data_IF_893147456958
#
_entry.id   IF_893147456958
#
_cell.length_a   1.000
_cell.length_b   1.000
_cell.length_c   1.000
_cell.angle_alpha   90.00
_cell.angle_beta   90.00
_cell.angle_gamma   90.00
#
_symmetry.space_group_name_H-M   'P 1'
#
loop_
_entity.id
_entity.type
_entity.pdbx_description
1 polymer ?
#
# COMPACT_ATOMS: atom_id res chain seq x y z
N UNK A 1 41.15 -9.99 1.56
CA UNK A 1 40.45 -8.49 1.57
C UNK A 1 38.98 -8.18 1.02
N UNK A 2 38.78 -8.18 2.36
CA UNK A 2 37.14 -8.48 2.13
C UNK A 2 36.07 -7.42 2.11
N UNK A 3 36.82 -6.40 2.71
CA UNK A 3 36.13 -4.86 3.51
C UNK A 3 35.66 -3.83 2.74
N UNK A 4 36.47 -3.77 1.85
CA UNK A 4 36.21 -2.71 0.62
C UNK A 4 35.24 -3.06 -0.67
N UNK A 5 34.61 -4.14 -0.80
CA UNK A 5 33.13 -4.66 -1.27
C UNK A 5 32.02 -4.09 -0.26
N UNK A 6 32.18 -4.65 1.18
CA UNK A 6 31.21 -4.59 2.07
C UNK A 6 31.21 -2.86 2.19
N UNK A 7 32.08 -2.18 2.61
CA UNK A 7 31.81 -0.63 2.73
C UNK A 7 31.29 -0.37 1.54
N UNK A 8 31.78 -0.73 0.25
CA UNK A 8 31.06 -0.06 -1.15
C UNK A 8 29.44 -0.56 -1.10
N UNK A 9 29.02 -1.73 -0.61
CA UNK A 9 27.75 -2.10 -0.95
C UNK A 9 26.95 -1.55 0.29
N UNK A 10 27.40 -1.12 1.30
CA UNK A 10 27.16 -0.57 2.80
C UNK A 10 26.57 1.40 2.01
N UNK A 11 27.67 1.77 1.62
CA UNK A 11 27.66 3.12 0.88
C UNK A 11 26.30 3.33 0.00
N UNK A 12 26.48 2.29 -0.70
CA UNK A 12 25.43 2.11 -2.09
C UNK A 12 23.64 1.99 -1.31
N UNK A 13 24.09 1.18 -0.25
CA UNK A 13 22.27 1.34 0.39
C UNK A 13 21.93 2.71 0.70
N UNK A 14 22.66 3.13 1.83
CA UNK A 14 23.08 3.89 2.44
C UNK A 14 22.22 5.04 1.55
N UNK A 15 22.75 5.10 0.36
CA UNK A 15 22.46 6.10 -0.71
C UNK A 15 21.13 5.83 -1.33
N UNK A 16 20.89 4.32 -1.43
CA UNK A 16 19.10 4.53 -1.66
C UNK A 16 18.19 4.89 -1.09
N UNK A 17 18.59 3.71 0.43
CA UNK A 17 17.52 4.50 1.60
C UNK A 17 17.33 5.99 1.71
N UNK A 18 18.70 6.84 1.56
CA UNK A 18 18.36 8.26 1.16
C UNK A 18 17.34 8.95 0.08
N UNK A 19 17.19 7.95 -0.96
CA UNK A 19 16.46 8.19 -2.21
C UNK A 19 15.17 8.12 -1.74
N UNK A 20 14.84 7.15 -1.14
CA UNK A 20 13.49 6.38 -0.70
C UNK A 20 12.94 7.44 0.36
N UNK A 21 13.70 7.75 1.24
CA UNK A 21 13.57 8.30 2.23
C UNK A 21 12.94 9.77 1.97
N UNK A 22 13.70 10.66 0.77
CA UNK A 22 13.29 12.07 0.49
C UNK A 22 12.05 11.80 -0.79
N UNK A 23 12.01 10.69 -1.53
CA UNK A 23 10.85 10.20 -2.09
C UNK A 23 9.55 10.11 -0.94
N UNK A 24 9.62 9.48 -0.03
CA UNK A 24 8.71 9.41 0.77
C UNK A 24 8.32 10.75 1.55
N UNK A 25 9.27 11.44 1.72
CA UNK A 25 9.08 13.21 2.40
C UNK A 25 7.80 14.29 1.26
N UNK A 26 8.14 13.55 0.35
CA UNK A 26 7.47 14.39 -1.13
C UNK A 26 5.82 14.00 -1.10
N UNK A 27 5.54 12.83 -1.02
CA UNK A 27 4.60 12.18 -0.66
C UNK A 27 3.63 12.76 0.41
N UNK A 28 4.62 12.89 1.21
CA UNK A 28 3.39 13.61 2.69
C UNK A 28 3.38 15.18 2.28
N UNK A 29 3.62 15.94 0.61
CA UNK A 29 3.64 17.29 0.61
C UNK A 29 2.78 17.34 -0.72
N UNK A 30 2.96 16.00 -1.67
CA UNK A 30 2.41 16.21 -2.86
C UNK A 30 1.75 14.69 -3.26
N UNK A 31 0.66 14.99 -4.48
CA UNK A 31 0.13 13.74 -4.70
C UNK A 31 1.44 12.71 -5.50
N UNK A 32 0.88 11.35 -5.43
CA UNK A 32 1.90 10.91 -6.38
C UNK A 32 1.96 11.11 -7.91
N UNK A 33 1.26 11.93 -8.67
CA UNK A 33 1.33 12.09 -10.03
C UNK A 33 2.14 13.21 -10.07
N UNK A 34 1.93 14.03 -9.17
CA UNK A 34 3.23 15.34 -9.33
C UNK A 34 4.73 15.05 -8.80
N UNK A 35 5.33 13.69 -8.18
CA UNK A 35 6.65 13.70 -7.76
C UNK A 35 7.42 13.29 -8.97
N UNK A 36 8.28 13.82 -9.52
CA UNK A 36 9.29 13.74 -10.19
C UNK A 36 10.82 13.41 -10.11
N UNK A 37 11.02 12.89 -11.05
CA UNK A 37 12.92 12.63 -10.46
C UNK A 37 13.71 13.70 -11.08
N UNK A 38 13.46 14.42 -11.51
CA UNK A 38 14.24 16.15 -11.27
C UNK A 38 13.74 16.52 -10.00
N UNK A 39 12.89 16.93 -9.14
CA UNK A 39 12.20 17.28 -8.13
C UNK A 39 13.20 16.78 -7.04
N UNK A 40 12.80 15.10 -7.17
CA UNK A 40 13.70 13.84 -5.92
C UNK A 40 15.02 14.33 -6.09
N UNK A 41 15.50 14.52 -7.03
CA UNK A 41 17.27 15.05 -7.61
C UNK A 41 17.55 16.10 -7.25
N UNK A 42 16.83 17.42 -6.74
CA UNK A 42 17.31 18.32 -6.12
C UNK A 42 16.82 18.42 -4.59
N UNK A 43 15.82 17.24 -4.22
CA UNK A 43 15.72 17.71 -2.95
C UNK A 43 16.81 16.40 -2.26
N UNK A 44 17.08 15.34 -2.92
CA UNK A 44 18.36 14.31 -2.29
C UNK A 44 19.58 15.31 -2.75
N UNK A 45 19.63 15.94 -3.54
CA UNK A 45 21.38 16.89 -3.46
C UNK A 45 21.61 16.11 -4.24
N UNK A 46 21.85 15.49 -5.53
CA UNK A 46 22.51 14.48 -6.76
C UNK A 46 21.75 14.91 -7.72
N UNK A 47 22.64 15.25 -8.18
CA UNK A 47 22.52 14.56 -10.11
C UNK A 47 21.66 13.60 -10.31
N UNK A 48 20.72 14.26 -11.60
CA UNK A 48 19.60 13.23 -11.74
C UNK A 48 20.59 11.71 -12.66
N UNK A 49 21.43 12.15 -13.17
CA UNK A 49 22.42 11.07 -13.68
C UNK A 49 22.76 9.82 -12.47
N UNK A 50 22.93 10.52 -11.72
CA UNK A 50 23.59 9.98 -9.94
C UNK A 50 22.12 8.79 -9.38
N UNK A 51 21.13 9.70 -9.08
CA UNK A 51 19.98 9.05 -9.04
C UNK A 51 19.72 8.29 -10.12
N UNK A 52 20.11 8.08 -11.10
CA UNK A 52 19.70 6.80 -12.31
C UNK A 52 20.44 5.49 -12.04
N UNK A 53 21.39 5.89 -11.30
CA UNK A 53 22.40 4.70 -11.15
C UNK A 53 22.01 3.66 -9.81
N UNK A 54 20.75 3.84 -8.79
CA UNK A 54 20.00 3.55 -8.22
C UNK A 54 18.75 2.92 -8.59
N UNK A 55 18.26 3.80 -9.19
CA UNK A 55 16.84 3.69 -9.89
C UNK A 55 17.01 3.76 -11.35
N UNK A 56 16.09 3.55 -12.44
CA UNK A 56 16.09 3.33 -13.54
C UNK A 56 14.99 4.58 -14.01
N UNK A 57 14.01 4.73 -13.33
CA UNK A 57 13.08 5.86 -13.74
C UNK A 57 12.44 6.18 -12.15
N UNK A 58 11.66 7.41 -12.18
CA UNK A 58 11.15 7.77 -10.71
C UNK A 58 9.63 6.77 -10.08
N UNK A 59 9.30 5.96 -11.67
CA UNK A 59 8.09 4.63 -11.00
C UNK A 59 8.95 3.91 -10.23
N UNK A 60 10.72 3.21 -10.78
CA UNK A 60 11.10 2.38 -10.14
C UNK A 60 11.45 2.85 -8.86
N UNK A 61 11.46 4.46 -8.74
CA UNK A 61 11.62 4.81 -6.92
C UNK A 61 10.32 4.23 -6.49
N UNK A 62 9.46 4.68 -6.66
CA UNK A 62 7.58 4.38 -5.54
C UNK A 62 7.56 2.77 -5.93
N UNK A 63 7.94 2.20 -6.75
CA UNK A 63 7.00 0.86 -6.66
C UNK A 63 7.75 0.08 -5.62
N UNK A 64 9.42 0.21 -5.54
CA UNK A 64 10.11 -0.06 -4.34
C UNK A 64 10.08 0.81 -2.81
N UNK A 65 9.36 2.13 -2.68
CA UNK A 65 8.69 2.78 -1.91
C UNK A 65 7.47 2.00 -1.56
N UNK A 66 6.99 1.32 -2.53
CA UNK A 66 5.34 1.00 -2.20
C UNK A 66 5.40 -0.43 -0.90
N UNK A 67 7.04 -1.58 -2.01
CA UNK A 67 7.16 -2.64 -1.03
C UNK A 67 7.52 -2.18 0.33
N UNK A 68 8.39 -1.11 0.57
CA UNK A 68 8.87 -0.62 1.82
C UNK A 68 7.71 -0.46 2.56
N UNK A 69 6.78 0.37 2.12
CA UNK A 69 5.92 0.68 3.27
C UNK A 69 4.55 -0.33 3.16
N UNK A 70 4.38 -1.31 2.59
CA UNK A 70 3.94 -2.92 3.06
C UNK A 70 4.50 -3.53 3.49
N UNK A 71 5.93 -3.63 3.40
CA UNK A 71 6.44 -4.47 4.75
C UNK A 71 6.11 -3.92 6.24
N UNK A 72 6.43 -2.82 6.27
CA UNK A 72 6.42 -2.02 7.38
C UNK A 72 4.44 -1.83 7.96
N UNK A 73 3.80 -1.47 7.02
CA UNK A 73 2.51 -1.92 7.50
C UNK A 73 1.69 -3.24 7.79
N UNK A 74 2.46 -4.34 7.04
CA UNK A 74 2.36 -6.13 8.00
C UNK A 74 2.78 -5.93 8.94
N UNK A 75 4.31 -5.25 9.23
CA UNK A 75 4.51 -5.30 10.55
C UNK A 75 4.16 -5.00 11.88
N UNK A 76 3.39 -3.34 11.67
CA UNK A 76 2.21 -3.22 12.64
C UNK A 76 1.16 -4.47 12.39
N UNK A 77 0.48 -4.26 11.56
CA UNK A 77 -0.90 -5.50 11.15
C UNK A 77 -0.79 -6.30 11.93
N UNK A 78 0.32 -7.15 11.81
CA UNK A 78 0.53 -8.29 12.67
C UNK A 78 0.72 -8.11 14.34
N UNK A 79 1.15 -6.74 14.96
CA UNK A 79 0.51 -6.34 16.30
C UNK A 79 -0.85 -6.61 16.22
N UNK A 80 -1.47 -5.46 15.90
CA UNK A 80 -2.73 -5.02 15.68
C UNK A 80 -3.74 -6.23 15.93
N UNK A 81 -3.71 -7.03 14.86
CA UNK A 81 -4.48 -8.16 14.57
C UNK A 81 -4.41 -8.99 15.87
N UNK A 82 -2.81 -9.45 16.44
CA UNK A 82 -2.56 -10.34 17.40
C UNK A 82 -4.22 -9.75 18.80
N UNK A 83 -3.32 -8.49 19.00
CA UNK A 83 -4.12 -7.68 20.18
C UNK A 83 -5.30 -7.73 19.72
N UNK A 84 -6.47 -7.46 18.60
CA UNK A 84 -7.62 -7.09 18.92
C UNK A 84 -8.43 -8.37 18.31
N UNK A 85 -7.80 -9.44 17.44
CA UNK A 85 -9.17 -10.41 17.37
C UNK A 85 -9.21 -11.53 18.60
N UNK A 86 -10.30 -11.50 18.86
CA UNK A 86 -10.51 -12.85 19.96
C UNK A 86 -10.31 -14.19 19.41
N UNK A 87 -9.43 -14.91 19.44
CA UNK A 87 -9.14 -16.26 19.22
C UNK A 87 -11.01 -17.25 19.34
N UNK A 88 -11.45 -16.78 19.89
CA UNK A 88 -12.63 -18.05 20.81
C UNK A 88 -13.55 -17.54 20.22
N UNK A 89 -13.90 -16.39 19.68
CA UNK A 89 -15.19 -15.59 19.29
C UNK A 89 -15.68 -16.63 17.84
N UNK A 90 -17.07 -16.34 17.55
CA UNK A 90 -17.57 -16.75 16.21
C UNK A 90 -16.50 -16.47 15.06
N UNK A 91 -17.02 -17.19 14.09
CA UNK A 91 -16.11 -17.05 12.53
C UNK A 91 -16.61 -15.28 12.27
N UNK A 92 -17.92 -15.59 12.18
CA UNK A 92 -18.40 -14.33 12.05
C UNK A 92 -17.86 -12.55 12.47
N UNK A 93 -17.99 -12.79 13.99
CA UNK A 93 -16.93 -11.95 14.63
C UNK A 93 -15.60 -11.50 14.68
N UNK A 94 -14.91 -12.52 14.49
CA UNK A 94 -13.63 -12.36 14.21
C UNK A 94 -13.23 -11.98 12.96
N UNK A 95 -14.14 -12.51 11.83
CA UNK A 95 -14.25 -11.73 10.36
C UNK A 95 -14.58 -10.31 10.46
N UNK A 96 -15.35 -9.99 11.16
CA UNK A 96 -15.55 -8.11 11.43
C UNK A 96 -14.68 -7.42 12.38
N UNK A 97 -13.92 -8.38 13.15
CA UNK A 97 -12.38 -7.19 14.11
C UNK A 97 -11.69 -7.53 13.08
N UNK A 98 -11.53 -8.54 12.22
CA UNK A 98 -10.26 -8.14 10.91
C UNK A 98 -10.66 -7.32 10.07
N UNK A 99 -11.92 -7.06 9.89
CA UNK A 99 -11.81 -6.28 8.26
C UNK A 99 -11.75 -4.53 9.48
N UNK A 100 -12.39 -4.21 10.80
CA UNK A 100 -12.44 -3.34 11.48
C UNK A 100 -10.73 -2.96 11.57
N UNK A 101 -9.07 -3.69 12.09
CA UNK A 101 -8.27 -3.48 11.53
C UNK A 101 -7.84 -3.49 10.48
N UNK A 102 -7.91 -4.19 9.26
CA UNK A 102 -7.89 -3.91 7.80
C UNK A 102 -8.14 -2.22 7.92
N UNK A 103 -9.39 -2.33 8.12
CA UNK A 103 -10.28 -0.53 7.49
C UNK A 103 -9.46 0.24 8.07
N UNK A 104 -9.18 0.49 9.11
CA UNK A 104 -8.47 1.15 10.92
C UNK A 104 -6.89 1.59 9.88
N UNK A 105 -6.24 0.23 9.88
CA UNK A 105 -4.75 0.74 9.42
C UNK A 105 -4.58 1.06 8.08
N UNK A 106 -5.08 0.54 6.94
CA UNK A 106 -5.15 1.44 5.75
C UNK A 106 -5.71 2.74 5.04
N UNK A 107 -6.54 3.08 5.91
CA UNK A 107 -6.99 4.60 5.78
C UNK A 107 -6.14 5.76 6.40
N UNK A 108 -5.64 4.69 7.24
CA UNK A 108 -4.63 5.71 8.60
C UNK A 108 -3.33 6.14 7.47
N UNK A 109 -3.41 5.28 6.19
CA UNK A 109 -2.13 5.24 5.08
C UNK A 109 -2.23 5.68 3.82
N UNK A 110 -2.51 6.89 4.09
CA UNK A 110 -2.86 7.25 2.46
C UNK A 110 -1.88 7.31 1.50
N UNK A 111 -1.21 7.87 1.69
CA UNK A 111 0.36 7.81 0.82
C UNK A 111 0.54 5.90 0.59
N UNK A 112 0.32 4.82 1.25
CA UNK A 112 0.56 3.49 0.78
C UNK A 112 -0.47 3.33 -0.20
N UNK A 113 -1.60 3.70 0.10
CA UNK A 113 -3.16 3.73 -0.67
C UNK A 113 -3.21 4.24 -2.18
N UNK A 114 -2.59 5.33 -1.85
CA UNK A 114 -2.11 6.23 -3.19
C UNK A 114 -1.56 5.68 -4.06
N UNK A 115 0.12 4.65 -3.59
CA UNK A 115 0.73 4.15 -4.47
C UNK A 115 0.28 2.90 -4.74
N UNK A 116 -0.28 2.11 -4.11
CA UNK A 116 -1.14 1.12 -4.97
C UNK A 116 -2.20 0.75 -5.38
N UNK A 117 -2.83 2.11 -5.48
CA UNK A 117 -3.96 2.49 -6.40
C UNK A 117 -3.17 3.31 -7.88
N UNK A 118 -2.42 4.01 -7.40
CA UNK A 118 -1.59 4.12 -9.03
C UNK A 118 -0.43 2.93 -9.60
N UNK A 119 0.02 1.78 -9.26
CA UNK A 119 0.42 0.94 -9.45
C UNK A 119 0.26 0.65 -10.78
N UNK A 120 -0.83 -0.13 -11.04
CA UNK A 120 -1.40 -0.76 -12.25
C UNK A 120 -1.72 0.17 -13.38
N UNK A 121 -2.14 1.64 -13.28
CA UNK A 121 -2.06 2.37 -14.37
C UNK A 121 -1.65 3.29 -14.53
N UNK A 122 -0.05 3.30 -13.74
CA UNK A 122 0.87 4.56 -13.55
C UNK A 122 2.55 4.10 -13.96
N UNK A 123 2.23 3.26 -12.21
CA UNK A 123 3.90 2.98 -12.26
C UNK A 123 4.00 1.55 -12.90
N UNK A 124 3.59 0.41 -13.54
CA UNK A 124 3.97 -0.28 -14.10
C UNK A 124 4.45 -0.15 -15.65
N UNK A 125 3.65 1.33 -16.11
CA UNK A 125 3.96 1.53 -17.48
C UNK A 125 4.83 1.77 -18.11
N UNK A 126 6.44 2.70 -17.27
CA UNK A 126 7.33 3.34 -17.53
C UNK A 126 8.64 2.71 -16.88
N UNK A 127 8.77 1.35 -16.84
CA UNK A 127 9.80 0.50 -16.21
C UNK A 127 10.19 -0.80 -17.29
N UNK A 128 11.30 -0.91 -17.05
CA UNK A 128 11.92 -2.33 -17.37
C UNK A 128 10.97 -3.11 -17.32
N UNK A 129 10.94 -4.62 -17.83
CA UNK A 129 10.71 -5.99 -17.77
C UNK A 129 11.28 -6.30 -16.18
N UNK A 130 12.85 -6.23 -16.11
CA UNK A 130 13.30 -6.70 -14.82
C UNK A 130 12.78 -5.94 -13.64
N UNK A 131 12.68 -4.18 -13.77
CA UNK A 131 11.90 -3.80 -12.76
C UNK A 131 10.63 -4.55 -12.15
N UNK A 132 9.86 -4.30 -13.22
CA UNK A 132 8.31 -5.49 -12.97
C UNK A 132 8.61 -6.53 -12.77
N UNK A 133 9.08 -7.22 -13.36
CA UNK A 133 9.70 -8.86 -12.32
C UNK A 133 9.65 -8.74 -10.86
N UNK A 134 11.07 -8.18 -10.47
CA UNK A 134 11.16 -7.90 -9.19
C UNK A 134 10.54 -6.89 -8.20
N UNK A 135 9.64 -6.47 -8.60
CA UNK A 135 8.20 -5.99 -8.16
C UNK A 135 7.23 -6.95 -7.49
N UNK A 136 7.18 -7.54 -8.79
CA UNK A 136 6.05 -8.48 -8.88
C UNK A 136 6.16 -10.25 -8.17
N UNK A 137 7.61 -10.20 -7.85
CA UNK A 137 8.46 -11.05 -6.70
C UNK A 137 7.70 -10.08 -5.42
N UNK A 138 8.54 -9.09 -5.19
CA UNK A 138 7.91 -8.74 -3.77
C UNK A 138 6.77 -8.63 -3.35
N UNK A 139 5.64 -8.23 -4.33
CA UNK A 139 4.47 -8.34 -4.02
C UNK A 139 3.38 -9.72 -3.75
N UNK A 140 4.38 -10.94 -4.38
CA UNK A 140 3.79 -11.95 -4.50
C UNK A 140 4.58 -12.72 -3.12
N UNK A 141 5.35 -12.36 -2.09
CA UNK A 141 6.09 -12.37 -0.99
C UNK A 141 5.28 -11.48 -0.18
N UNK A 142 4.64 -10.23 0.02
CA UNK A 142 4.28 -9.37 0.52
C UNK A 142 2.73 -10.18 1.07
N UNK A 143 1.73 -10.48 -0.27
CA UNK A 143 0.60 -11.17 -0.34
C UNK A 143 0.35 -12.22 0.05
N UNK A 144 1.98 -13.35 0.32
CA UNK A 144 1.71 -14.50 0.83
C UNK A 144 2.04 -14.23 2.71
N UNK A 145 2.78 -13.18 3.30
CA UNK A 145 3.00 -12.92 4.53
C UNK A 145 1.51 -12.37 4.96
N UNK A 146 0.88 -11.28 4.20
CA UNK A 146 -0.78 -11.26 4.88
C UNK A 146 -2.00 -12.04 4.79
N UNK A 147 -1.52 -12.97 3.93
CA UNK A 147 -2.54 -13.95 3.84
C UNK A 147 -1.66 -15.24 4.88
N UNK A 148 -0.96 -15.35 5.60
CA UNK A 148 -0.01 -15.90 6.14
C UNK A 148 -1.08 -15.19 7.74
N UNK A 149 -0.60 -14.01 7.65
CA UNK A 149 -1.28 -13.27 8.90
C UNK A 149 -2.61 -13.50 9.18
N UNK A 150 -3.55 -13.41 8.14
CA UNK A 150 -5.04 -13.51 8.28
C UNK A 150 -5.30 -15.02 8.65
N UNK A 151 -4.66 -15.35 8.18
CA UNK A 151 -5.00 -17.16 8.27
C UNK A 151 -4.80 -17.56 9.86
N UNK A 152 -4.41 -17.01 10.87
CA UNK A 152 -3.86 -16.73 12.39
C UNK A 152 -4.94 -16.57 12.78
N UNK A 153 -6.26 -15.99 12.27
CA UNK A 153 -7.10 -15.53 13.18
C UNK A 153 -8.25 -15.53 11.96
N UNK A 154 -7.81 -16.15 10.88
CA UNK A 154 -9.14 -16.84 10.44
C UNK A 154 -8.64 -17.90 9.68
N UNK A 155 -8.60 -19.05 9.96
CA UNK A 155 -7.78 -20.24 9.55
C UNK A 155 -9.10 -20.99 8.53
N UNK A 156 -10.40 -19.99 8.44
CA UNK A 156 -11.39 -20.55 7.91
C UNK A 156 -11.00 -20.18 6.20
N UNK A 157 -10.31 -18.81 6.09
CA UNK A 157 -9.75 -18.61 4.97
C UNK A 157 -9.05 -19.83 4.05
N UNK A 158 -9.66 -20.32 2.70
CA UNK A 158 -8.78 -20.97 1.76
C UNK A 158 -7.55 -20.73 1.58
N UNK A 159 -7.52 -21.99 0.26
CA UNK A 159 -5.84 -21.82 -0.32
C UNK A 159 -6.31 -20.49 -1.29
N UNK A 160 -7.27 -19.48 -1.55
CA UNK A 160 -7.58 -18.56 -2.36
C UNK A 160 -7.21 -16.82 -1.31
N UNK A 161 -6.75 -17.28 -0.08
CA UNK A 161 -6.21 -16.16 0.36
C UNK A 161 -5.42 -15.50 0.37
N UNK A 162 -4.47 -15.38 -0.81
CA UNK A 162 -3.55 -14.47 -1.51
C UNK A 162 -4.24 -13.68 -2.35
N UNK A 163 -5.17 -13.74 -2.79
CA UNK A 163 -5.84 -13.61 -4.10
C UNK A 163 -6.90 -12.88 -3.22
N UNK A 164 -7.41 -12.81 -1.89
CA UNK A 164 -8.23 -11.70 -1.24
C UNK A 164 -7.71 -10.46 -1.01
N UNK A 165 -6.47 -11.15 -0.53
CA UNK A 165 -5.27 -9.98 0.43
C UNK A 165 -4.88 -9.41 -1.07
N UNK A 166 -4.59 -9.52 -1.89
CA UNK A 166 -4.61 -8.75 -3.16
C UNK A 166 -5.85 -7.11 -3.56
N UNK A 167 -7.45 -8.42 -3.56
CA UNK A 167 -8.25 -7.50 -3.40
C UNK A 167 -8.70 -6.33 -2.89
N UNK A 168 -8.62 -7.00 -1.22
CA UNK A 168 -8.14 -6.15 0.05
C UNK A 168 -7.60 -4.65 -0.56
N UNK A 169 -6.42 -4.91 -0.97
CA UNK A 169 -5.79 -3.96 -1.09
C UNK A 169 -5.75 -3.02 -2.21
N UNK A 170 -6.21 -3.54 -3.72
CA UNK A 170 -6.80 -2.84 -4.92
C UNK A 170 -7.66 -2.60 -4.23
N UNK A 171 -8.76 -2.54 -3.61
CA UNK A 171 -10.17 -1.81 -3.19
C UNK A 171 -9.72 -0.78 -1.92
N UNK A 172 -8.67 -1.00 -1.22
CA UNK A 172 -8.25 0.36 -0.76
C UNK A 172 -7.73 1.48 -1.73
N UNK A 173 -6.35 0.71 -2.88
CA UNK A 173 -6.17 1.70 -3.74
C UNK A 173 -7.39 2.45 -4.73
N UNK A 174 -8.60 1.72 -4.89
CA UNK A 174 -9.25 2.53 -5.64
C UNK A 174 -9.75 3.46 -5.32
N UNK A 175 -10.15 3.24 -3.58
CA UNK A 175 -10.82 4.03 -2.80
C UNK A 175 -10.18 5.27 -2.75
N UNK A 176 -8.96 5.30 -2.35
CA UNK A 176 -8.14 6.12 -2.17
C UNK A 176 -8.07 7.20 -3.67
N UNK A 177 -8.57 7.09 -4.29
CA UNK A 177 -8.74 7.72 -5.68
C UNK A 177 -9.90 9.10 -5.50
N UNK A 178 -11.08 8.46 -4.83
CA UNK A 178 -11.88 9.18 -4.41
C UNK A 178 -11.49 10.62 -3.41
N UNK A 179 -10.51 10.24 -2.05
CA UNK A 179 -10.12 10.70 -1.15
C UNK A 179 -9.28 11.78 -1.09
N UNK A 180 -8.80 12.84 -0.95
CA UNK A 180 -10.24 14.00 -0.76
C UNK A 180 -10.60 14.09 -1.96
N UNK A 181 -12.32 14.51 -1.83
CA UNK A 181 -12.65 14.26 -3.02
C UNK A 181 -12.28 16.28 -3.53
N UNK A 182 -12.38 16.28 -4.90
CA UNK A 182 -11.57 17.68 -5.69
C UNK A 182 -12.76 18.84 -5.21
N UNK A 183 -12.29 19.73 -5.33
CA UNK A 183 -13.38 21.37 -4.87
C UNK A 183 -14.72 21.35 -5.94
N UNK A 184 -14.82 21.10 -7.30
CA UNK A 184 -15.81 20.72 -7.71
C UNK A 184 -16.96 19.40 -7.59
N UNK A 185 -16.10 18.67 -6.73
CA UNK A 185 -17.52 17.27 -6.31
C UNK A 185 -18.00 17.66 -4.82
N UNK A 186 -16.73 18.25 -3.91
CA UNK A 186 -17.54 19.30 -2.99
C UNK A 186 -18.26 20.32 -2.85
N UNK A 187 -18.69 20.87 -3.90
CA UNK A 187 -19.37 22.37 -4.55
C UNK A 187 -20.83 21.76 -4.76
N UNK A 188 -20.77 20.73 -5.56
CA UNK A 188 -22.08 19.72 -6.12
C UNK A 188 -22.39 19.17 -4.62
N UNK A 189 -21.88 18.73 -4.08
CA UNK A 189 -22.47 18.09 -2.94
C UNK A 189 -22.87 19.04 -1.43
N UNK A 190 -22.57 20.42 -1.53
CA UNK A 190 -23.01 21.58 -0.86
C UNK A 190 -24.67 22.16 -1.81
N UNK A 191 -24.26 21.78 -2.99
CA UNK A 191 -25.39 22.58 -3.85
C UNK A 191 -26.85 21.41 -3.75
N UNK A 192 -26.52 20.06 -4.04
CA UNK A 192 -26.84 18.94 -3.83
C UNK A 192 -26.83 17.81 -2.85
N UNK A 193 -27.43 17.96 -1.74
CA UNK A 193 -26.80 17.35 -0.36
C UNK A 193 -27.24 15.87 -0.60
N UNK A 194 -28.32 15.33 -1.73
CA UNK A 194 -28.56 13.53 -1.99
C UNK A 194 -27.68 13.33 -2.74
N UNK A 195 -26.25 13.97 -3.11
CA UNK A 195 -25.10 13.26 -4.01
C UNK A 195 -24.26 13.20 -3.22
N UNK A 196 -24.21 13.56 -1.77
CA UNK A 196 -23.17 13.11 -0.67
C UNK A 196 -22.89 12.43 0.02
N UNK A 197 -23.84 10.85 -0.58
CA UNK A 197 -23.63 9.69 -0.48
C UNK A 197 -22.60 9.06 -1.25
N UNK A 198 -21.68 9.94 -1.86
CA UNK A 198 -20.71 9.39 -2.64
C UNK A 198 -19.83 9.74 -2.08
N UNK A 199 -19.88 10.85 -1.01
CA UNK A 199 -18.75 11.56 0.03
C UNK A 199 -18.16 10.58 0.89
N UNK A 200 -17.77 9.43 0.81
CA UNK A 200 -17.18 7.92 1.69
C UNK A 200 -16.62 8.47 2.60
N UNK A 201 -16.54 8.26 3.63
CA UNK A 201 -15.15 8.12 4.66
C UNK A 201 -14.60 6.95 4.81
N UNK A 202 -13.03 7.58 4.43
CA UNK A 202 -12.09 6.39 3.82
C UNK A 202 -12.30 4.27 4.61
N UNK A 203 -12.04 4.62 5.96
CA UNK A 203 -12.23 3.72 7.01
C UNK A 203 -13.54 3.21 6.92
N UNK A 204 -14.88 4.25 6.85
CA UNK A 204 -16.24 3.43 6.94
C UNK A 204 -16.39 2.63 5.42
N UNK A 205 -15.95 2.87 4.07
CA UNK A 205 -16.13 2.20 2.92
C UNK A 205 -15.16 1.20 3.17
N UNK A 206 -13.86 1.20 3.23
CA UNK A 206 -12.66 0.26 3.48
C UNK A 206 -13.71 -1.36 4.56
N UNK A 207 -14.35 -0.52 5.65
CA UNK A 207 -14.80 -1.63 6.58
C UNK A 207 -15.93 -2.25 5.84
N UNK A 208 -16.62 -1.64 4.94
CA UNK A 208 -18.14 -2.53 4.67
C UNK A 208 -17.30 -3.52 3.23
N UNK A 209 -16.35 -2.77 2.58
CA UNK A 209 -16.42 -3.75 1.37
C UNK A 209 -15.38 -5.24 2.01
N UNK A 210 -14.52 -4.45 3.03
CA UNK A 210 -13.96 -6.40 3.97
C UNK A 210 -14.88 -6.92 4.91
N UNK A 211 -15.68 -6.23 5.17
CA UNK A 211 -16.46 -7.30 6.11
C UNK A 211 -17.50 -8.36 5.28
N UNK A 212 -17.90 -7.56 3.83
CA UNK A 212 -18.48 -8.36 2.75
C UNK A 212 -17.41 -9.33 1.89
N UNK A 213 -15.90 -9.15 1.90
CA UNK A 213 -15.36 -9.97 0.87
C UNK A 213 -15.11 -11.04 2.36
N UNK A 214 -14.68 -10.96 3.61
CA UNK A 214 -14.72 -11.79 4.53
C UNK A 214 -15.23 -12.73 4.85
N UNK A 215 -16.25 -12.21 4.79
CA UNK A 215 -17.76 -12.86 5.08
C UNK A 215 -18.10 -13.99 4.05
N UNK A 216 -17.97 -13.15 3.02
CA UNK A 216 -18.22 -13.70 0.98
C UNK A 216 -17.59 -14.72 1.19
N UNK A 217 -16.13 -15.30 1.45
CA UNK A 217 -15.56 -16.35 1.34
C UNK A 217 -15.29 -17.36 2.87
N UNK A 218 -15.98 -17.15 3.41
CA UNK A 218 -16.41 -18.36 4.68
C UNK A 218 -16.96 -19.11 4.04
N UNK A 219 -17.06 -20.22 5.07
CA UNK A 219 -17.80 -21.83 4.12
C UNK A 219 -19.06 -21.11 4.63
N UNK A 220 -19.95 -21.77 3.19
CA UNK A 220 -21.53 -21.63 4.01
C UNK A 220 -21.43 -22.97 4.36
N UNK A 221 -22.27 -22.67 4.91
CA UNK A 221 -23.23 -24.07 6.25
C UNK A 221 -24.34 -24.56 5.60
#
# INVERSE_FOLDING_TARGET
MTFQRARSEEQREIRRRAILDTAAAMLDEMPVAEVSLNELSRRVGLAKSNVLRYFESREAVLLELLDVFLGEWLAELATELAAGVEARASVEKRADQVADILSRSLAERTVLCDLFGAQGGVLEHNVSVEVVKRHKRASLGRLADMAGLLRRHLPELGDDAPVLCLIILVSAGALSAYVPPPPSVLAAYADEPALAVYNLEPRDGLRLAFTAMLVGVLPRT
#
